data_IF_691954412798
#
_entry.id   IF_691954412798
#
_cell.length_a   1.000
_cell.length_b   1.000
_cell.length_c   1.000
_cell.angle_alpha   90.00
_cell.angle_beta   90.00
_cell.angle_gamma   90.00
#
_symmetry.space_group_name_H-M   'P 1'
#
loop_
_entity.id
_entity.type
_entity.pdbx_description
1 polymer ?
#
# COMPACT_ATOMS: atom_id res chain seq x y z
N UNK A 1 -4.12 23.00 -11.94
CA UNK A 1 -5.12 21.94 -11.30
C UNK A 1 -3.98 21.21 -10.66
N UNK A 2 -4.12 21.18 -9.05
CA UNK A 2 -3.42 20.30 -8.49
C UNK A 2 -4.01 18.83 -8.28
N UNK A 3 -3.13 18.22 -8.66
CA UNK A 3 -4.30 16.53 -8.92
C UNK A 3 -3.08 15.54 -7.26
N UNK A 4 -4.46 15.61 -6.56
CA UNK A 4 -3.58 14.91 -5.33
C UNK A 4 -3.44 13.64 -5.15
N UNK A 5 -2.63 12.42 -4.80
CA UNK A 5 -3.16 11.02 -4.35
C UNK A 5 -2.39 10.73 -3.23
N UNK A 6 -2.86 9.52 -2.30
CA UNK A 6 -2.60 8.73 -1.51
C UNK A 6 -1.78 7.75 -2.09
N UNK A 7 -0.26 7.67 -1.41
CA UNK A 7 0.36 6.63 -1.47
C UNK A 7 0.80 5.86 -0.41
N UNK A 8 0.01 4.26 -0.54
CA UNK A 8 0.97 3.36 0.39
C UNK A 8 2.01 2.60 0.02
N UNK A 9 3.12 2.95 1.39
CA UNK A 9 4.15 1.92 0.75
C UNK A 9 4.24 0.40 1.71
N UNK A 10 3.81 -0.14 1.13
CA UNK A 10 3.57 -1.39 1.91
C UNK A 10 5.28 -2.10 2.38
N UNK A 11 5.97 -1.84 3.65
CA UNK A 11 7.30 -2.60 3.31
C UNK A 11 6.74 -4.32 4.03
N UNK A 12 7.66 -4.95 3.53
CA UNK A 12 7.85 -6.39 3.95
C UNK A 12 9.45 -6.77 4.52
N UNK A 13 9.67 -7.61 4.77
CA UNK A 13 11.04 -8.20 4.99
C UNK A 13 12.02 -8.47 3.69
N UNK A 14 11.27 -8.89 2.48
CA UNK A 14 12.34 -9.10 1.56
C UNK A 14 11.60 -7.78 0.50
N UNK A 15 11.10 -7.43 0.62
CA UNK A 15 10.74 -5.92 -0.44
C UNK A 15 9.58 -4.87 -0.30
N UNK A 16 9.56 -4.20 -1.09
CA UNK A 16 8.68 -2.67 -0.48
C UNK A 16 7.68 -2.68 -2.09
N UNK A 17 6.53 -2.93 -1.73
CA UNK A 17 5.21 -2.80 -2.79
C UNK A 17 4.46 -1.51 -2.30
N UNK A 18 4.27 -0.35 -3.25
CA UNK A 18 3.83 0.79 -3.67
C UNK A 18 2.02 0.60 -4.37
N UNK A 19 0.95 0.97 -3.51
CA UNK A 19 -0.33 1.17 -3.60
C UNK A 19 -0.74 2.77 -3.84
N UNK A 20 -1.41 3.10 -4.80
CA UNK A 20 -2.23 4.26 -4.48
C UNK A 20 -3.51 3.81 -4.31
N UNK A 21 -4.24 5.12 -3.65
CA UNK A 21 -5.54 5.53 -3.96
C UNK A 21 -6.26 5.66 -5.12
N UNK A 22 -5.78 6.09 -6.54
CA UNK A 22 -6.01 6.33 -7.48
C UNK A 22 -6.76 5.18 -8.37
N UNK A 23 -6.22 3.82 -7.35
CA UNK A 23 -7.19 2.67 -8.06
C UNK A 23 -8.26 2.22 -6.38
N UNK A 24 -10.02 2.32 -6.80
CA UNK A 24 -10.80 2.56 -6.14
C UNK A 24 -10.88 1.41 -4.88
N UNK A 25 -10.42 0.40 -5.17
CA UNK A 25 -10.05 -0.86 -4.20
C UNK A 25 -8.86 -0.41 -2.84
N UNK A 26 -8.67 0.79 -3.00
CA UNK A 26 -7.48 1.30 -1.90
C UNK A 26 -7.92 2.42 -1.29
N UNK A 27 -8.92 2.92 -0.69
CA UNK A 27 -9.25 3.78 -0.44
C UNK A 27 -8.88 4.28 0.94
N UNK A 28 -8.03 3.61 1.58
CA UNK A 28 -7.39 4.13 3.22
C UNK A 28 -6.42 2.89 3.31
N UNK A 29 -5.72 2.90 4.33
CA UNK A 29 -4.47 1.81 4.80
C UNK A 29 -5.24 0.33 5.07
N UNK A 30 -6.51 0.50 5.55
CA UNK A 30 -7.30 -1.14 6.18
C UNK A 30 -7.45 -1.46 4.79
N UNK A 31 -7.53 -1.00 4.05
CA UNK A 31 -8.14 -1.52 2.58
C UNK A 31 -7.20 -2.17 1.57
N UNK A 32 -5.80 -2.10 1.88
CA UNK A 32 -4.24 -1.63 1.55
C UNK A 32 -3.63 -3.41 2.20
N UNK A 33 -4.28 -3.09 3.75
CA UNK A 33 -3.49 -4.62 4.51
C UNK A 33 -4.72 -5.57 4.40
N UNK A 34 -5.91 -5.06 4.19
CA UNK A 34 -6.84 -6.43 3.90
C UNK A 34 -6.41 -7.20 2.37
N UNK A 35 -6.08 -6.25 1.85
CA UNK A 35 -5.65 -6.99 -0.04
C UNK A 35 -4.26 -7.38 0.83
N UNK A 36 -3.25 -7.39 1.39
CA UNK A 36 -2.14 -8.10 1.52
C UNK A 36 -2.05 -9.18 2.13
N UNK A 37 -3.34 -9.33 3.39
CA UNK A 37 -3.37 -10.46 4.27
C UNK A 37 -4.59 -11.37 2.98
N UNK A 38 -5.25 -10.97 2.41
CA UNK A 38 -6.22 -11.89 1.27
C UNK A 38 -5.29 -12.87 -0.18
N UNK A 39 -4.10 -12.16 0.02
CA UNK A 39 -3.51 -12.43 -1.28
C UNK A 39 -2.52 -12.90 -0.57
N UNK A 40 -2.32 -12.86 0.52
CA UNK A 40 -1.27 -13.81 1.19
C UNK A 40 0.44 -13.29 0.97
N UNK A 41 0.50 -11.81 0.69
CA UNK A 41 1.82 -11.44 -0.01
C UNK A 41 3.06 -11.85 0.36
N UNK A 42 2.60 -11.65 2.47
CA UNK A 42 3.97 -12.16 3.32
C UNK A 42 4.70 -13.73 2.42
N UNK A 43 3.67 -14.54 2.26
CA UNK A 43 4.51 -15.61 1.74
C UNK A 43 5.45 -15.48 0.74
N UNK A 44 5.35 -14.46 -0.13
CA UNK A 44 6.10 -13.91 -1.25
C UNK A 44 7.32 -13.22 -1.01
N UNK A 45 7.17 -12.34 0.01
CA UNK A 45 7.96 -10.42 0.32
C UNK A 45 8.18 -10.97 1.55
N UNK A 46 7.98 -11.65 2.30
CA UNK A 46 8.56 -12.12 3.80
C UNK A 46 7.41 -11.46 4.80
N UNK A 47 7.86 -11.47 6.06
CA UNK A 47 6.83 -10.85 6.96
C UNK A 47 6.46 -9.27 7.02
N UNK A 48 5.18 -8.88 6.67
CA UNK A 48 4.76 -7.56 6.82
C UNK A 48 5.55 -6.57 7.97
N UNK A 49 5.95 -5.55 7.64
CA UNK A 49 6.67 -4.96 8.32
C UNK A 49 5.41 -3.72 8.57
N UNK A 50 5.18 -2.61 8.05
CA UNK A 50 4.48 -1.46 8.63
C UNK A 50 3.92 -1.43 6.89
N UNK A 51 3.34 -0.01 7.26
CA UNK A 51 2.40 0.69 5.79
C UNK A 51 2.75 2.14 5.94
N UNK A 52 3.70 2.48 5.56
CA UNK A 52 3.51 4.33 5.23
C UNK A 52 2.80 4.99 4.35
N UNK A 53 1.85 5.89 4.96
CA UNK A 53 1.16 6.59 3.72
C UNK A 53 1.78 7.80 3.77
N UNK A 54 1.31 8.21 2.79
CA UNK A 54 2.20 9.85 2.12
C UNK A 54 1.03 10.74 0.89
N UNK A 55 0.59 11.82 1.19
CA UNK A 55 -0.05 12.35 0.30
C UNK A 55 1.20 13.32 -0.96
N UNK A 56 0.84 12.64 -2.55
CA UNK A 56 1.74 13.17 -3.39
C UNK A 56 0.89 14.23 -4.46
N UNK A 57 1.28 15.54 -4.13
CA UNK A 57 0.75 15.97 -5.62
C UNK A 57 1.52 16.84 -6.28
N UNK A 58 1.26 16.79 -7.89
CA UNK A 58 1.50 17.48 -8.85
C UNK A 58 0.62 17.90 -9.80
#
# INVERSE_FOLDING_TARGET
>A
MKVCYTKFEVVFRNATLVFTDREPRFRNRLDVYNYVCTNRLAKAYGKFIRINESTVCY
#
